data_IF_776297079518
#
_entry.id   IF_776297079518
#
_cell.length_a   1.000
_cell.length_b   1.000
_cell.length_c   1.000
_cell.angle_alpha   90.00
_cell.angle_beta   90.00
_cell.angle_gamma   90.00
#
_symmetry.space_group_name_H-M   'P 1'
#
loop_
_entity.id
_entity.type
_entity.pdbx_description
1 polymer ?
#
# COMPACT_ATOMS: atom_id res chain seq x y z
N UNK A 1 -12.44 -14.15 9.90
CA UNK A 1 -11.39 -14.24 8.87
C UNK A 1 -11.55 -13.37 7.12
N UNK A 2 -12.73 -14.18 7.27
CA UNK A 2 -13.21 -12.73 5.96
C UNK A 2 -13.27 -11.53 5.51
N UNK A 3 -13.21 -11.00 6.51
CA UNK A 3 -13.46 -9.45 6.96
C UNK A 3 -11.81 -8.64 6.48
N UNK A 4 -10.76 -9.36 7.05
CA UNK A 4 -9.67 -8.93 6.40
C UNK A 4 -9.24 -8.66 5.28
N UNK A 5 -9.65 -9.80 4.48
CA UNK A 5 -9.48 -9.87 3.16
C UNK A 5 -10.62 -9.53 2.10
N UNK A 6 -11.26 -8.53 2.83
CA UNK A 6 -12.50 -7.77 1.97
C UNK A 6 -11.89 -5.84 2.08
N UNK A 7 -10.46 -5.63 1.58
CA UNK A 7 -10.38 -4.70 1.27
C UNK A 7 -10.73 -4.80 -0.84
N UNK A 8 -11.30 -5.54 -0.66
CA UNK A 8 -12.10 -5.60 -2.27
C UNK A 8 -13.26 -4.64 -2.10
N UNK A 9 -12.39 -3.70 -3.09
CA UNK A 9 -13.81 -2.52 -3.32
C UNK A 9 -14.36 -3.43 -4.36
N UNK A 10 -15.30 -3.05 -4.66
CA UNK A 10 -16.41 -3.42 -6.50
C UNK A 10 -14.99 -3.08 -7.34
N UNK A 11 -14.52 -2.25 -7.69
CA UNK A 11 -13.67 -1.46 -8.63
C UNK A 11 -12.42 -2.04 -8.34
N UNK A 12 -11.58 -2.30 -7.19
CA UNK A 12 -9.81 -2.61 -7.10
C UNK A 12 -9.75 -3.32 -5.87
N UNK A 13 -8.76 -3.49 -5.89
CA UNK A 13 -7.90 -3.12 -4.56
C UNK A 13 -6.67 -3.33 -4.88
N UNK A 14 -5.87 -3.34 -3.28
CA UNK A 14 -4.29 -3.20 -3.03
C UNK A 14 -4.19 -4.24 -2.51
N UNK A 15 -3.00 -5.11 -2.86
CA UNK A 15 -1.75 -6.35 -1.98
C UNK A 15 -1.21 -5.78 -1.60
N UNK A 16 -1.02 -6.21 -0.01
CA UNK A 16 -0.15 -5.36 0.98
C UNK A 16 0.91 -5.70 0.93
N UNK A 17 1.34 -6.73 0.32
CA UNK A 17 2.53 -7.07 0.21
C UNK A 17 3.55 -6.31 -1.31
N UNK A 18 2.69 -5.68 -2.04
CA UNK A 18 3.37 -5.39 -3.21
C UNK A 18 3.02 -4.27 -3.67
N UNK A 19 1.79 -3.75 -2.57
CA UNK A 19 0.84 -2.58 -2.56
C UNK A 19 1.11 -1.83 -4.48
N UNK A 20 0.49 -3.25 -4.92
CA UNK A 20 -0.03 -3.19 -6.39
C UNK A 20 -1.72 -2.29 -6.11
N UNK A 21 -1.78 -1.46 -7.04
CA UNK A 21 -2.91 -1.44 -7.25
C UNK A 21 -3.33 -2.15 -8.46
N UNK A 22 -4.51 -3.15 -7.95
CA UNK A 22 -5.89 -4.17 -8.81
C UNK A 22 -6.90 -3.69 -9.24
N UNK A 23 -6.50 -2.76 -10.56
CA UNK A 23 -8.42 -2.59 -10.77
C UNK A 23 -8.66 -3.35 -11.60
N UNK A 24 -10.39 -4.01 -11.05
CA UNK A 24 -11.50 -4.61 -11.59
C UNK A 24 -11.69 -4.17 -13.25
N UNK A 25 -11.38 -2.65 -13.87
CA UNK A 25 -11.32 -2.46 -15.16
C UNK A 25 -11.20 -2.77 -15.85
N UNK A 26 -11.21 -2.21 -17.50
CA UNK A 26 -10.62 -2.52 -18.88
C UNK A 26 -9.69 -1.86 -18.69
N UNK A 27 -8.55 -1.79 -19.34
CA UNK A 27 -7.80 -0.75 -19.33
C UNK A 27 -8.00 0.88 -20.07
N UNK A 28 -8.76 0.42 -21.10
CA UNK A 28 -9.69 1.82 -21.89
C UNK A 28 -10.20 2.51 -20.93
N UNK A 29 -11.06 1.94 -20.39
CA UNK A 29 -11.64 2.67 -19.02
C UNK A 29 -11.64 3.33 -18.21
N UNK A 30 -10.35 2.53 -17.57
CA UNK A 30 -9.34 3.71 -16.92
C UNK A 30 -9.02 4.62 -17.70
N UNK A 31 -8.21 4.25 -19.02
CA UNK A 31 -8.04 5.54 -19.59
C UNK A 31 -8.95 6.72 -19.91
N UNK A 32 -10.06 6.65 -19.90
CA UNK A 32 -11.04 7.40 -20.34
C UNK A 32 -11.58 8.14 -19.14
N UNK A 33 -11.37 7.17 -17.84
CA UNK A 33 -11.71 8.23 -16.62
C UNK A 33 -10.06 9.40 -16.52
N UNK A 34 -9.02 8.73 -16.21
CA UNK A 34 -7.94 9.30 -16.15
C UNK A 34 -7.95 10.68 -16.93
N UNK A 35 -8.49 10.86 -18.09
CA UNK A 35 -7.90 11.51 -19.27
C UNK A 35 -9.29 12.76 -19.31
N UNK A 36 -10.55 12.16 -19.16
CA UNK A 36 -11.18 13.52 -19.54
C UNK A 36 -12.39 13.71 -18.86
N UNK A 37 -12.83 14.58 -18.18
CA UNK A 37 -13.68 14.70 -17.03
C UNK A 37 -15.06 14.74 -17.93
N UNK A 38 -15.62 15.38 -18.91
CA UNK A 38 -16.18 15.45 -19.74
C UNK A 38 -16.58 14.37 -20.76
N UNK A 39 -15.41 13.32 -20.97
CA UNK A 39 -16.25 12.27 -21.35
C UNK A 39 -16.82 11.45 -20.50
N UNK A 40 -17.18 11.77 -18.98
CA UNK A 40 -17.80 10.34 -17.92
C UNK A 40 -18.96 10.87 -18.29
N UNK A 41 -19.97 11.33 -18.99
CA UNK A 41 -21.17 11.33 -19.43
C UNK A 41 -22.12 10.62 -17.99
N UNK A 42 -22.62 9.65 -18.84
CA UNK A 42 -23.78 8.80 -18.01
C UNK A 42 -23.18 7.78 -16.56
N UNK A 43 -21.75 7.65 -16.91
CA UNK A 43 -20.26 7.02 -16.67
C UNK A 43 -19.85 7.66 -15.29
N UNK A 44 -20.30 9.22 -15.04
CA UNK A 44 -19.60 10.20 -14.12
C UNK A 44 -19.80 9.28 -12.79
N UNK A 45 -20.40 8.70 -12.37
CA UNK A 45 -20.41 8.31 -11.12
C UNK A 45 -19.61 6.91 -10.83
N UNK A 46 -19.75 5.96 -11.64
CA UNK A 46 -18.37 5.04 -11.75
C UNK A 46 -16.99 5.68 -12.22
N UNK A 47 -16.90 6.25 -12.73
CA UNK A 47 -15.54 7.33 -13.08
C UNK A 47 -15.22 7.93 -11.66
N UNK A 48 -15.83 8.52 -11.24
CA UNK A 48 -15.82 9.24 -9.27
C UNK A 48 -15.64 8.38 -8.53
N UNK A 49 -16.53 7.25 -8.45
CA UNK A 49 -16.01 5.67 -7.57
C UNK A 49 -14.06 5.03 -7.87
N UNK A 50 -14.15 4.95 -9.02
CA UNK A 50 -13.04 5.03 -9.63
C UNK A 50 -11.77 5.23 -9.12
N UNK A 51 -11.70 6.59 -9.71
CA UNK A 51 -10.68 7.70 -9.19
C UNK A 51 -10.51 7.67 -7.51
N UNK A 52 -11.67 7.74 -7.01
CA UNK A 52 -11.69 7.35 -5.50
C UNK A 52 -10.86 6.19 -4.62
N UNK A 53 -10.97 5.39 -5.67
CA UNK A 53 -10.24 3.73 -5.37
C UNK A 53 -8.90 4.63 -5.82
N UNK A 54 -8.60 4.65 -6.72
CA UNK A 54 -7.24 4.91 -7.44
C UNK A 54 -6.07 5.78 -6.58
N UNK A 55 -7.12 6.76 -5.95
CA UNK A 55 -6.19 7.64 -5.11
C UNK A 55 -6.29 7.13 -3.27
N UNK A 56 -7.06 6.42 -3.54
CA UNK A 56 -7.28 5.39 -2.00
C UNK A 56 -5.53 4.83 -1.78
N UNK A 57 -5.58 4.32 -2.62
CA UNK A 57 -4.55 3.28 -2.88
C UNK A 57 -3.06 3.93 -2.98
N UNK A 58 -3.16 5.13 -3.98
CA UNK A 58 -2.23 5.45 -4.40
C UNK A 58 -1.54 6.20 -3.01
N UNK A 59 -1.99 6.55 -1.83
CA UNK A 59 -1.63 6.98 -0.13
C UNK A 59 -1.29 5.87 0.52
N UNK A 60 -1.76 5.04 0.20
CA UNK A 60 -1.29 3.50 1.14
C UNK A 60 0.22 3.21 0.20
N UNK A 61 0.47 3.25 -0.97
CA UNK A 61 1.68 2.94 -1.43
C UNK A 61 2.25 3.91 -1.48
N UNK A 62 1.79 5.05 -1.12
CA UNK A 62 2.97 6.74 -0.68
C UNK A 62 3.36 5.61 1.02
N UNK A 63 2.24 5.77 1.64
CA UNK A 63 2.61 5.23 3.13
C UNK A 63 3.95 4.28 3.26
N UNK A 64 3.82 3.27 2.07
CA UNK A 64 4.72 2.19 2.12
C UNK A 64 6.28 2.63 1.51
N UNK A 65 6.46 3.44 0.66
CA UNK A 65 7.61 4.23 0.51
C UNK A 65 8.08 5.14 1.57
N UNK A 66 7.62 5.65 2.19
CA UNK A 66 8.16 6.86 2.89
C UNK A 66 7.42 6.65 4.28
N UNK A 67 7.03 5.52 4.99
CA UNK A 67 7.12 5.19 6.60
C UNK A 67 7.74 3.92 6.91
N UNK A 68 8.36 3.70 7.50
CA UNK A 68 9.13 2.57 8.19
C UNK A 68 8.30 1.43 8.65
N UNK A 69 6.99 1.66 9.44
CA UNK A 69 6.20 0.41 9.75
C UNK A 69 6.11 -0.26 8.33
N UNK A 70 5.48 0.39 7.41
CA UNK A 70 4.98 -0.28 6.42
C UNK A 70 5.67 -1.25 5.42
N UNK A 71 7.34 0.19 5.12
CA UNK A 71 8.30 -0.24 4.68
C UNK A 71 8.46 -1.89 5.08
N UNK A 72 8.51 -2.01 6.43
CA UNK A 72 9.19 -3.07 7.13
C UNK A 72 8.25 -4.54 7.23
N UNK A 73 6.67 -3.85 7.35
CA UNK A 73 5.68 -4.96 6.96
C UNK A 73 5.93 -5.27 5.72
N UNK A 74 6.36 -4.47 4.51
CA UNK A 74 6.12 -5.39 3.35
C UNK A 74 6.96 -6.29 3.07
N UNK A 75 8.35 -5.75 3.36
CA UNK A 75 9.20 -6.84 3.66
C UNK A 75 9.13 -7.80 3.58
N UNK A 76 8.69 -7.87 5.34
CA UNK A 76 8.70 -9.22 6.26
C UNK A 76 6.88 -10.08 5.38
N UNK A 77 6.27 -9.33 5.28
CA UNK A 77 5.46 -10.33 4.47
C UNK A 77 6.03 -10.58 2.47
N UNK A 78 6.72 -10.41 1.95
CA UNK A 78 7.09 -10.65 1.03
C UNK A 78 8.01 -12.17 0.90
N UNK A 79 9.06 -12.20 2.41
CA UNK A 79 10.56 -12.92 2.75
C UNK A 79 9.18 -13.95 2.94
N UNK A 80 8.28 -13.71 3.82
CA UNK A 80 7.10 -14.73 4.11
C UNK A 80 6.95 -15.86 3.04
N UNK A 81 6.70 -15.03 2.08
CA UNK A 81 5.96 -15.64 0.86
C UNK A 81 6.77 -16.70 0.07
N UNK A 82 8.20 -16.02 -0.10
CA UNK A 82 9.18 -16.96 -0.90
C UNK A 82 9.77 -17.98 0.16
N UNK A 83 9.63 -18.06 1.28
CA UNK A 83 9.55 -19.25 2.19
C UNK A 83 8.56 -20.34 2.10
N UNK A 84 7.31 -19.50 1.68
CA UNK A 84 6.14 -20.37 2.04
C UNK A 84 6.37 -21.34 0.84
N UNK A 85 6.38 -20.55 -0.21
CA UNK A 85 6.84 -21.18 -2.14
C UNK A 85 8.04 -22.43 -2.05
N UNK A 86 9.25 -21.68 -0.99
CA UNK A 86 10.20 -22.93 -0.90
C UNK A 86 9.96 -23.97 -0.39
N UNK A 87 9.28 -23.96 0.91
CA UNK A 87 8.79 -24.81 1.87
C UNK A 87 7.91 -26.02 1.46
N UNK A 88 6.95 -25.29 0.43
CA UNK A 88 6.21 -26.31 -0.64
C UNK A 88 6.77 -26.94 -1.59
N UNK A 89 8.36 -26.07 -2.10
CA UNK A 89 9.06 -26.81 -3.71
C UNK A 89 10.29 -27.83 -3.16
N UNK A 90 10.14 -27.91 -1.73
CA UNK A 90 11.16 -28.83 -0.57
C UNK A 90 10.81 -29.73 -0.34
N UNK A 91 9.35 -29.58 0.10
CA UNK A 91 8.88 -30.49 1.36
C UNK A 91 7.73 -31.46 0.42
N UNK A 92 7.94 -31.97 -0.03
CA UNK A 92 7.13 -32.92 -1.33
C UNK A 92 5.55 -32.70 -0.82
N UNK A 93 5.26 -31.48 -0.73
CA UNK A 93 3.72 -30.87 -0.75
C UNK A 93 2.85 -31.07 -1.71
N UNK A 94 1.41 -31.33 -1.47
CA UNK A 94 0.51 -31.56 -2.67
C UNK A 94 -0.63 -31.01 -2.71
N UNK A 95 -1.36 -30.96 -3.71
CA UNK A 95 -2.57 -30.03 -4.10
C UNK A 95 -3.43 -30.41 -2.54
N UNK A 96 -3.57 -31.71 -2.55
CA UNK A 96 -4.68 -32.14 -1.83
C UNK A 96 -4.32 -31.99 -0.07
N UNK A 97 -3.21 -31.27 0.21
CA UNK A 97 -2.81 -30.32 1.06
C UNK A 97 -3.09 -29.06 1.61
N UNK A 98 -3.36 -28.04 0.73
CA UNK A 98 -4.47 -27.12 0.76
C UNK A 98 -5.56 -26.91 1.24
N UNK A 99 -6.18 -26.34 2.39
CA UNK A 99 -4.76 -25.09 2.92
C UNK A 99 -3.56 -25.84 3.86
N UNK A 100 -2.43 -25.15 3.61
CA UNK A 100 -0.92 -25.46 4.43
C UNK A 100 -1.39 -24.69 5.73
N UNK A 101 -2.04 -25.42 7.09
CA UNK A 101 -2.04 -24.76 8.28
C UNK A 101 -1.06 -24.21 8.93
N UNK A 102 0.74 -24.74 8.55
CA UNK A 102 1.86 -24.61 9.21
C UNK A 102 1.77 -22.90 9.05
N UNK A 103 1.34 -22.56 7.50
CA UNK A 103 1.33 -21.09 6.91
C UNK A 103 1.03 -20.17 7.45
N UNK A 104 -0.39 -20.49 8.35
CA UNK A 104 -1.50 -19.73 8.95
C UNK A 104 -0.81 -19.13 10.45
N UNK A 105 -0.11 -19.82 10.80
CA UNK A 105 0.79 -18.75 11.92
C UNK A 105 1.32 -18.07 11.95
N UNK A 106 2.45 -17.84 10.76
CA UNK A 106 3.00 -17.05 10.96
C UNK A 106 2.17 -15.75 9.70
N UNK A 107 1.52 -16.05 8.90
CA UNK A 107 0.57 -15.05 8.57
C UNK A 107 -0.46 -14.38 9.67
N UNK A 108 -1.22 -15.23 10.63
CA UNK A 108 -1.59 -14.47 11.90
C UNK A 108 -0.90 -13.58 12.32
N UNK A 109 0.88 -13.57 12.79
CA UNK A 109 1.43 -13.06 13.34
C UNK A 109 2.04 -11.70 12.80
N UNK A 110 2.05 -11.64 11.14
CA UNK A 110 1.78 -10.63 10.14
C UNK A 110 0.57 -9.83 10.28
N UNK A 111 -0.35 -10.88 10.59
CA UNK A 111 -1.81 -9.75 10.41
C UNK A 111 -2.47 -9.30 11.97
N UNK A 112 -1.57 -9.91 13.00
CA UNK A 112 -1.55 -9.39 14.42
C UNK A 112 -1.02 -7.70 14.30
N UNK A 113 -0.19 -7.74 13.92
CA UNK A 113 0.78 -6.34 13.66
C UNK A 113 -0.71 -5.17 13.23
N UNK A 114 -0.81 -5.52 11.98
CA UNK A 114 -2.23 -4.72 11.53
C UNK A 114 -3.36 -4.41 12.38
N UNK A 115 -3.85 -5.10 13.01
CA UNK A 115 -4.84 -5.49 14.46
C UNK A 115 -4.12 -5.13 15.42
N UNK A 116 -3.06 -4.61 16.13
CA UNK A 116 -2.14 -4.54 17.28
C UNK A 116 -2.33 -2.53 17.12
N UNK A 117 -2.30 -1.94 18.57
CA UNK A 117 -3.31 -2.32 19.32
C UNK A 117 -4.74 -3.05 19.67
N UNK A 118 -5.47 -3.28 20.18
CA UNK A 118 -6.67 -3.76 20.06
C UNK A 118 -7.69 -2.41 20.39
N UNK A 119 -6.88 -1.05 20.67
CA UNK A 119 -7.43 -0.37 21.32
C UNK A 119 -6.86 0.95 22.25
N UNK A 120 -7.64 2.54 21.94
CA UNK A 120 -8.17 2.66 21.06
C UNK A 120 -8.32 2.73 19.83
N UNK A 121 -6.98 2.47 19.07
CA UNK A 121 -7.06 2.80 17.56
C UNK A 121 -5.95 1.66 16.98
N UNK A 122 -6.55 0.35 16.45
CA UNK A 122 -5.36 -0.47 15.56
C UNK A 122 -4.69 -0.03 14.38
N UNK A 123 -3.41 -0.25 14.49
CA UNK A 123 -2.64 -0.34 13.47
C UNK A 123 -3.19 0.35 11.73
N UNK A 124 -4.53 -0.84 11.33
CA UNK A 124 -4.81 -0.59 10.22
C UNK A 124 -6.12 0.35 10.34
N UNK A 125 -6.44 0.68 11.16
CA UNK A 125 -7.45 1.96 11.41
C UNK A 125 -6.91 3.53 11.22
N UNK A 126 -5.21 3.41 11.35
CA UNK A 126 -4.26 4.22 11.11
C UNK A 126 -4.22 4.36 9.36
N UNK A 127 -3.90 3.45 8.97
CA UNK A 127 -3.47 3.25 7.96
C UNK A 127 -4.42 3.91 6.77
N UNK A 128 -5.77 3.05 7.03
CA UNK A 128 -6.98 3.37 6.30
C UNK A 128 -8.11 4.89 6.22
N UNK A 129 -7.80 5.13 7.92
CA UNK A 129 -8.23 6.05 7.94
C UNK A 129 -7.72 7.46 7.10
N UNK A 130 -7.00 7.13 7.16
CA UNK A 130 -5.86 8.26 6.30
C UNK A 130 -5.73 8.30 5.05
N UNK A 131 -5.78 6.91 4.38
CA UNK A 131 -6.26 7.01 2.87
C UNK A 131 -7.61 7.43 2.40
N UNK A 132 -8.72 7.31 3.33
CA UNK A 132 -9.76 7.96 3.38
C UNK A 132 -9.52 9.15 3.74
N UNK A 133 -9.24 9.82 4.43
CA UNK A 133 -8.85 11.48 4.34
C UNK A 133 -8.44 11.88 3.41
N UNK A 134 -7.21 11.57 3.18
CA UNK A 134 -6.21 11.92 1.90
C UNK A 134 -6.91 11.65 -0.08
N UNK A 135 -7.49 10.61 0.21
CA UNK A 135 -8.49 10.56 -0.87
C UNK A 135 -9.75 11.67 -1.12
N UNK A 136 -10.53 12.01 0.31
CA UNK A 136 -11.16 12.78 0.27
C UNK A 136 -10.41 14.35 -0.24
N UNK A 137 -9.70 14.68 0.51
CA UNK A 137 -9.14 15.87 0.33
C UNK A 137 -8.48 16.12 -0.95
N UNK A 138 -8.05 15.04 -1.67
CA UNK A 138 -7.69 15.47 -3.32
C UNK A 138 -8.78 15.17 -4.09
N UNK A 139 -10.25 14.61 -3.92
CA UNK A 139 -11.02 14.35 -4.81
C UNK A 139 -11.95 16.12 -4.60
N UNK A 140 -12.02 16.17 -3.81
CA UNK A 140 -13.28 17.36 -3.34
C UNK A 140 -12.70 19.19 -3.24
N UNK A 141 -13.78 19.55 -3.79
CA UNK A 141 -12.49 21.33 -4.07
C UNK A 141 -13.20 22.26 -2.95
N UNK A 142 -13.96 21.54 -1.68
CA UNK A 142 -13.93 22.56 -0.92
C UNK A 142 -14.25 21.65 0.12
N UNK A 143 -13.31 21.21 1.01
CA UNK A 143 -12.94 20.26 1.95
C UNK A 143 -13.25 20.97 3.48
N UNK A 144 -13.49 20.12 4.20
CA UNK A 144 -13.80 20.78 5.33
C UNK A 144 -13.95 19.41 6.57
N UNK A 145 -13.54 19.27 7.69
CA UNK A 145 -14.03 18.48 9.40
C UNK A 145 -15.64 18.20 8.84
N UNK A 146 -16.51 18.85 8.77
CA UNK A 146 -18.18 18.97 8.68
C UNK A 146 -18.55 17.71 7.54
N UNK A 147 -17.85 18.32 6.64
CA UNK A 147 -17.95 17.94 5.25
C UNK A 147 -17.54 15.85 5.00
N UNK A 148 -16.20 15.59 5.65
CA UNK A 148 -15.66 14.89 5.62
C UNK A 148 -16.29 13.59 6.85
N UNK A 149 -16.75 14.42 8.19
CA UNK A 149 -17.61 13.66 8.78
C UNK A 149 -19.06 13.11 7.99
N UNK A 150 -19.44 13.93 7.37
CA UNK A 150 -20.48 13.40 6.46
C UNK A 150 -20.50 12.38 5.25
N UNK A 151 -18.85 12.42 4.59
CA UNK A 151 -18.66 11.56 4.10
C UNK A 151 -18.66 10.44 4.20
N UNK A 152 -17.68 10.03 5.81
CA UNK A 152 -17.55 9.24 6.07
C UNK A 152 -19.21 8.16 6.73
N UNK A 153 -19.75 9.22 7.13
CA UNK A 153 -20.95 8.49 7.69
C UNK A 153 -21.96 7.88 6.10
N UNK A 154 -21.83 8.71 5.33
CA UNK A 154 -22.78 7.87 3.90
C UNK A 154 -21.87 7.01 2.73
N UNK A 155 -20.74 7.05 3.00
CA UNK A 155 -19.66 5.99 2.38
C UNK A 155 -19.09 4.73 2.97
N UNK A 156 -19.19 4.89 4.27
CA UNK A 156 -18.41 4.07 4.69
C UNK A 156 -18.62 3.75 6.45
N UNK A 157 -20.26 4.09 6.67
CA UNK A 157 -20.48 3.67 7.56
C UNK A 157 -20.44 2.53 8.45
N UNK A 158 -20.15 1.05 7.39
CA UNK A 158 -19.85 0.01 7.64
C UNK A 158 -18.74 -0.61 7.54
N UNK A 159 -17.79 0.49 7.78
CA UNK A 159 -16.17 0.08 7.24
C UNK A 159 -15.50 0.97 8.83
N UNK A 160 -15.01 0.05 9.62
CA UNK A 160 -14.75 0.68 10.88
C UNK A 160 -13.17 1.36 11.15
N UNK A 161 -12.18 0.64 10.25
CA UNK A 161 -11.19 0.88 9.72
C UNK A 161 -11.04 2.18 9.07
N UNK A 162 -11.68 2.40 8.25
CA UNK A 162 -11.91 3.84 7.59
C UNK A 162 -12.40 5.13 8.52
N UNK A 163 -12.85 4.90 9.58
CA UNK A 163 -13.58 5.75 10.44
C UNK A 163 -12.85 5.88 12.30
N UNK A 164 -12.59 4.76 13.03
CA UNK A 164 -12.33 5.06 13.73
C UNK A 164 -11.30 5.99 14.03
N UNK A 165 -10.42 5.54 13.63
CA UNK A 165 -9.06 6.31 14.01
C UNK A 165 -9.20 7.94 14.11
N UNK A 166 -10.18 8.33 13.10
CA UNK A 166 -10.42 9.57 12.90
C UNK A 166 -11.59 10.25 13.35
N UNK A 167 -12.61 9.40 13.91
CA UNK A 167 -13.65 9.69 15.22
C UNK A 167 -12.78 10.01 16.35
N UNK A 168 -11.80 9.27 16.40
CA UNK A 168 -10.87 9.10 17.72
C UNK A 168 -9.91 10.78 18.20
N UNK A 169 -9.77 10.83 16.82
CA UNK A 169 -8.91 12.16 16.94
C UNK A 169 -9.73 13.24 16.54
N UNK A 170 -11.16 13.08 16.19
CA UNK A 170 -11.85 14.12 16.61
C UNK A 170 -12.76 14.36 18.26
N UNK A 171 -12.34 13.62 18.78
CA UNK A 171 -12.51 13.25 20.10
C UNK A 171 -12.12 14.08 20.47
N UNK A 172 -10.65 13.94 20.65
CA UNK A 172 -9.29 14.43 21.01
C UNK A 172 -9.25 16.25 20.94
N UNK A 173 -9.16 16.18 19.44
CA UNK A 173 -8.71 17.70 19.04
C UNK A 173 -9.86 18.16 18.45
N UNK A 174 -11.20 17.68 18.65
CA UNK A 174 -12.33 18.78 17.62
C UNK A 174 -11.88 18.67 15.95
N UNK A 175 -12.12 20.04 15.94
CA UNK A 175 -11.72 20.76 14.55
C UNK A 175 -10.24 20.49 13.78
N UNK A 176 -9.71 20.59 14.70
CA UNK A 176 -8.19 20.35 14.66
C UNK A 176 -8.12 18.98 13.88
N UNK A 177 -8.43 17.78 14.28
CA UNK A 177 -8.63 16.88 13.44
C UNK A 177 -8.29 16.83 11.62
N UNK A 178 -9.05 17.95 11.59
CA UNK A 178 -9.07 17.74 9.80
C UNK A 178 -7.88 17.89 9.30
N UNK A 179 -6.88 19.15 9.95
CA UNK A 179 -5.61 19.37 9.62
C UNK A 179 -4.22 18.13 10.06
N UNK A 180 -4.50 17.78 11.59
CA UNK A 180 -3.45 17.07 12.08
C UNK A 180 -3.61 15.81 11.75
N UNK A 181 -4.94 15.01 11.31
CA UNK A 181 -4.82 13.62 11.14
C UNK A 181 -4.10 12.93 10.73
N UNK A 182 -3.58 13.57 9.09
CA UNK A 182 -2.71 12.79 8.07
C UNK A 182 -1.28 13.11 8.85
N UNK A 183 -0.86 13.83 9.17
CA UNK A 183 0.27 14.56 9.38
C UNK A 183 0.52 13.32 10.75
N UNK A 184 0.07 13.52 11.82
CA UNK A 184 0.18 12.68 12.82
C UNK A 184 -0.02 11.04 12.49
N UNK A 185 -1.29 10.87 11.38
CA UNK A 185 -1.04 9.23 11.12
C UNK A 185 0.54 9.11 10.70
N UNK A 186 1.00 9.94 9.60
CA UNK A 186 2.40 9.92 9.08
C UNK A 186 3.64 9.70 10.06
N UNK A 187 3.60 10.52 10.99
CA UNK A 187 4.91 10.38 12.44
C UNK A 187 4.04 9.07 13.17
N UNK A 188 2.78 8.46 12.98
CA UNK A 188 2.81 7.04 13.84
C UNK A 188 3.66 6.01 13.30
N UNK A 189 2.87 6.37 11.85
CA UNK A 189 3.69 4.95 11.01
C UNK A 189 5.29 4.76 10.80
N UNK A 190 5.72 6.15 11.88
CA UNK A 190 7.46 5.98 11.80
C UNK A 190 7.98 4.81 12.67
N UNK A 191 7.00 4.48 13.37
CA UNK A 191 7.42 3.30 14.88
C UNK A 191 6.76 2.17 14.58
N UNK A 192 6.91 1.10 15.73
CA UNK A 192 7.07 -0.59 15.33
C UNK A 192 5.29 -0.60 16.26
N UNK A 193 4.45 0.25 16.35
CA UNK A 193 3.25 0.44 17.15
C UNK A 193 2.35 1.94 16.67
N UNK A 194 1.79 1.94 14.99
CA UNK A 194 1.27 3.20 14.86
C UNK A 194 -0.09 3.39 15.69
N UNK A 195 -1.17 2.39 15.89
CA UNK A 195 -2.10 2.46 16.58
C UNK A 195 -1.79 3.77 17.80
N UNK A 196 -0.61 2.85 18.93
CA UNK A 196 -0.19 3.39 20.30
C UNK A 196 -0.16 4.75 19.76
N UNK A 197 1.03 4.80 18.78
CA UNK A 197 2.33 5.98 18.51
C UNK A 197 0.91 7.08 18.20
N UNK A 198 -0.15 7.37 17.26
CA UNK A 198 -1.34 8.01 17.18
C UNK A 198 -1.78 8.20 18.29
N UNK A 199 -2.16 7.50 19.15
CA UNK A 199 -3.05 7.73 20.35
C UNK A 199 -1.91 8.96 21.10
N UNK A 200 -0.82 8.81 21.11
CA UNK A 200 -0.02 9.92 21.89
C UNK A 200 0.08 10.60 21.53
N UNK A 201 0.61 10.55 20.26
CA UNK A 201 0.53 11.73 19.41
C UNK A 201 -0.66 12.76 19.49
N UNK A 202 -1.45 12.34 19.18
CA UNK A 202 -3.32 12.85 18.98
C UNK A 202 -3.46 13.99 20.76
N UNK A 203 -2.37 13.16 22.02
CA UNK A 203 -2.84 13.84 23.39
C UNK A 203 -1.68 14.81 23.49
N UNK A 204 -0.24 14.77 22.87
CA UNK A 204 0.53 15.81 22.81
C UNK A 204 -0.07 17.16 22.04
N UNK A 205 -0.26 16.74 21.20
CA UNK A 205 -0.98 17.91 20.59
C UNK A 205 -2.32 18.32 20.83
N UNK A 206 -2.86 17.87 21.53
CA UNK A 206 -4.38 18.47 22.54
C UNK A 206 -3.84 18.95 23.51
N UNK A 207 -2.23 19.18 24.20
CA UNK A 207 -1.83 19.72 25.38
C UNK A 207 -1.26 20.68 24.83
N UNK A 208 -0.80 20.70 23.50
CA UNK A 208 -0.31 22.13 22.90
C UNK A 208 -1.04 22.97 22.29
N UNK A 209 -2.20 22.57 22.18
CA UNK A 209 -3.52 23.52 21.46
C UNK A 209 -3.38 25.35 21.52
N UNK A 210 -3.28 25.14 22.87
CA UNK A 210 -3.47 26.61 23.58
C UNK A 210 -2.15 27.35 23.68
N UNK A 211 -0.96 26.32 23.52
CA UNK A 211 0.61 27.42 23.69
C UNK A 211 0.59 27.53 21.68
N UNK A 212 0.16 27.45 20.85
CA UNK A 212 0.70 27.55 19.48
C UNK A 212 -0.32 28.06 18.80
N UNK A 213 -0.11 29.14 17.97
CA UNK A 213 -1.15 30.16 17.07
C UNK A 213 -2.03 29.13 16.37
N UNK A 214 -3.10 29.52 16.08
CA UNK A 214 -4.35 28.16 15.17
C UNK A 214 -3.81 28.24 13.86
N UNK A 215 -2.85 29.33 13.27
CA UNK A 215 -2.43 30.12 11.98
C UNK A 215 -1.29 28.52 11.58
N UNK A 216 -0.34 28.53 13.02
CA UNK A 216 0.73 27.59 12.82
C UNK A 216 0.25 25.94 12.86
N UNK A 217 -0.78 25.81 13.87
CA UNK A 217 -1.44 24.47 13.58
C UNK A 217 -1.61 23.96 12.14
N UNK A 218 -2.69 24.63 11.48
CA UNK A 218 -3.32 24.82 10.37
C UNK A 218 -2.52 24.64 8.81
N UNK A 219 -1.82 25.72 8.90
CA UNK A 219 -0.67 25.90 8.38
C UNK A 219 0.60 24.94 8.01
N UNK A 220 1.15 24.77 9.00
CA UNK A 220 2.50 23.91 9.30
C UNK A 220 2.25 23.01 10.34
N UNK A 221 1.05 22.02 10.17
CA UNK A 221 0.64 20.59 11.17
C UNK A 221 1.97 19.52 11.32
N UNK A 222 2.60 19.99 10.60
CA UNK A 222 3.48 18.71 10.62
C UNK A 222 4.77 18.97 11.30
N UNK A 223 5.13 20.45 11.48
CA UNK A 223 6.53 21.18 12.15
C UNK A 223 5.66 21.28 13.58
N UNK A 224 4.46 21.63 13.61
CA UNK A 224 3.60 21.64 14.78
C UNK A 224 3.34 19.89 15.77
N UNK A 225 3.73 19.15 15.38
CA UNK A 225 3.03 18.17 15.25
C UNK A 225 4.32 17.31 16.19
N UNK A 226 5.73 17.73 15.05
CA UNK A 226 7.03 17.38 15.68
C UNK A 226 7.45 18.31 16.90
N UNK A 227 7.13 19.38 16.77
CA UNK A 227 7.73 20.03 18.34
C UNK A 227 6.64 20.02 19.37
N UNK A 228 4.97 19.31 19.61
CA UNK A 228 4.26 19.11 20.32
C UNK A 228 4.88 17.23 21.03
N UNK A 229 5.86 16.84 19.84
CA UNK A 229 6.15 15.39 19.67
C UNK A 229 7.53 15.20 20.81
N UNK A 230 8.10 16.32 20.05
CA UNK A 230 9.61 16.03 20.34
C UNK A 230 10.56 15.27 19.44
N UNK A 231 9.71 14.85 18.00
CA UNK A 231 9.96 14.26 16.98
C UNK A 231 11.01 14.73 16.17
N UNK A 232 12.16 13.95 15.88
CA UNK A 232 13.09 15.00 14.93
C UNK A 232 12.20 15.06 13.33
N UNK A 233 12.17 15.52 12.56
CA UNK A 233 12.06 15.25 11.62
C UNK A 233 12.84 14.45 10.30
N UNK A 234 14.47 14.23 10.73
CA UNK A 234 15.17 13.36 10.17
C UNK A 234 15.20 12.15 10.24
N UNK A 235 14.12 11.75 11.46
CA UNK A 235 13.71 10.23 11.60
C UNK A 235 12.70 9.86 11.07
N UNK A 236 12.11 11.01 10.16
CA UNK A 236 11.01 10.25 9.23
C UNK A 236 11.01 9.73 7.69
N UNK A 237 12.17 8.84 7.38
CA UNK A 237 12.24 8.02 6.23
C UNK A 237 12.55 7.11 6.59
N UNK A 238 12.63 6.32 5.92
CA UNK A 238 12.83 4.84 5.41
C UNK A 238 14.35 4.86 4.38
N UNK A 239 14.49 6.44 3.93
CA UNK A 239 16.11 5.98 3.66
C UNK A 239 17.21 6.43 4.96
N UNK A 240 16.63 6.38 5.72
CA UNK A 240 17.57 6.47 7.00
C UNK A 240 17.56 5.03 7.70
N UNK A 241 16.28 4.24 7.63
CA UNK A 241 16.32 3.38 8.33
C UNK A 241 16.87 1.94 7.26
N UNK A 242 17.33 2.24 5.59
CA UNK A 242 18.31 1.44 5.01
C UNK A 242 19.78 1.56 5.47
N UNK A 243 20.02 3.09 7.00
CA UNK A 243 21.26 3.18 6.42
C UNK A 243 21.88 2.05 8.09
N UNK A 244 20.26 1.94 8.55
CA UNK A 244 20.25 1.45 10.04
C UNK A 244 19.63 -0.51 9.98
N UNK A 245 19.53 -0.51 8.58
CA UNK A 245 19.78 -1.89 8.88
C UNK A 245 20.32 -3.10 8.45
N UNK A 246 20.64 -4.02 9.21
CA UNK A 246 21.60 -4.82 9.22
C UNK A 246 22.09 -5.16 7.40
N UNK A 247 23.42 -5.27 7.16
CA UNK A 247 23.87 -5.93 6.19
C UNK A 247 23.36 -6.94 6.20
N UNK A 248 22.39 -7.77 4.80
CA UNK A 248 21.61 -8.69 4.08
C UNK A 248 20.31 -8.64 4.73
N UNK A 249 19.63 -7.38 5.32
CA UNK A 249 18.22 -7.12 5.48
C UNK A 249 17.64 -7.15 3.67
N UNK A 250 16.68 -7.91 3.51
CA UNK A 250 15.88 -7.89 2.37
C UNK A 250 15.64 -6.66 1.90
N UNK A 251 15.56 -6.84 1.18
CA UNK A 251 14.74 -4.92 0.28
C UNK A 251 14.18 -5.31 -0.42
N UNK A 252 13.03 -4.49 -0.60
CA UNK A 252 11.54 -4.89 -1.46
C UNK A 252 12.10 -4.55 -2.89
N UNK A 253 11.74 -5.47 -3.66
CA UNK A 253 11.62 -5.50 -5.39
C UNK A 253 11.16 -4.23 -5.92
N UNK A 254 10.04 -4.28 -5.41
CA UNK A 254 8.97 -3.18 -6.41
C UNK A 254 9.16 -1.56 -5.62
N UNK A 255 9.04 -1.84 -4.01
CA UNK A 255 9.50 -0.32 -3.21
C UNK A 255 10.72 0.49 -2.96
N UNK A 256 11.86 -0.78 -3.76
CA UNK A 256 13.20 0.49 -3.35
C UNK A 256 13.71 0.83 -4.21
N UNK A 257 13.15 0.75 -5.36
CA UNK A 257 13.89 1.60 -6.64
C UNK A 257 13.19 3.07 -6.39
N UNK A 258 11.77 3.13 -5.66
CA UNK A 258 11.30 4.28 -5.46
C UNK A 258 11.32 5.29 -4.38
N UNK A 259 12.02 3.89 -3.19
CA UNK A 259 12.75 5.25 -1.85
C UNK A 259 14.42 5.43 -2.28
N UNK A 260 14.80 4.66 -3.14
CA UNK A 260 16.00 5.21 -4.41
C UNK A 260 16.15 6.51 -4.66
N UNK A 261 15.33 6.62 -5.72
CA UNK A 261 14.22 7.70 -6.40
C UNK A 261 14.40 9.08 -4.87
N UNK A 262 13.28 8.76 -4.06
CA UNK A 262 13.07 9.88 -3.11
C UNK A 262 14.14 9.92 -2.21
N UNK A 263 15.20 9.08 -1.94
CA UNK A 263 16.73 9.22 -1.32
C UNK A 263 17.42 10.60 -1.84
N UNK A 264 17.05 10.66 -3.00
CA UNK A 264 18.01 11.31 -4.31
C UNK A 264 17.61 13.14 -4.98
N UNK A 265 16.36 12.81 -4.02
CA UNK A 265 14.95 14.08 -4.31
C UNK A 265 14.93 14.65 -2.49
N UNK A 266 16.77 14.85 -2.24
CA UNK A 266 16.70 15.40 -0.87
C UNK A 266 16.51 17.50 -0.48
N UNK A 267 16.46 18.04 -1.68
CA UNK A 267 15.99 19.48 -1.63
C UNK A 267 14.63 19.94 -1.58
N UNK A 268 13.58 18.20 -1.27
CA UNK A 268 12.58 18.62 -1.09
C UNK A 268 11.69 18.08 0.32
N UNK A 269 10.57 19.23 0.82
CA UNK A 269 10.85 18.80 2.22
C UNK A 269 9.52 17.44 2.16
N UNK A 270 10.27 16.66 2.13
CA UNK A 270 9.74 14.98 1.67
C UNK A 270 8.78 14.84 2.21
N UNK A 271 9.15 15.03 3.92
CA UNK A 271 8.37 14.42 5.11
C UNK A 271 6.19 15.04 5.25
N UNK A 272 6.57 16.61 4.49
CA UNK A 272 5.46 17.22 4.68
C UNK A 272 4.82 16.95 3.29
N UNK A 273 5.12 16.40 2.51
CA UNK A 273 4.49 16.12 1.20
C UNK A 273 4.05 14.97 1.34
N UNK A 274 4.50 13.71 2.22
CA UNK A 274 4.32 12.15 1.86
C UNK A 274 2.81 12.78 3.47
N UNK A 275 3.35 13.45 4.42
CA UNK A 275 2.22 13.80 5.19
C UNK A 275 0.89 14.66 4.83
N UNK A 276 1.11 15.14 4.10
CA UNK A 276 -0.32 16.06 3.20
C UNK A 276 -0.19 16.09 1.53
N UNK A 277 -0.18 14.85 1.02
CA UNK A 277 -0.06 14.82 -0.24
C UNK A 277 -1.34 15.34 -0.94
N UNK A 278 -2.81 15.26 -0.40
CA UNK A 278 -3.36 16.15 -1.14
C UNK A 278 -3.03 17.96 -1.47
N UNK A 279 -2.42 18.54 -0.63
CA UNK A 279 -2.24 19.92 -0.70
C UNK A 279 -1.62 20.13 -1.96
N UNK A 280 -0.61 19.04 -2.82
CA UNK A 280 0.28 19.38 -3.91
C UNK A 280 -0.98 18.88 -5.31
N UNK A 281 -1.72 17.94 -4.81
CA UNK A 281 -2.23 17.83 -6.35
C UNK A 281 -3.80 18.92 -6.40
N UNK A 282 -3.65 19.43 -5.49
CA UNK A 282 -4.38 21.05 -5.80
C UNK A 282 -4.28 21.62 -7.16
N UNK A 283 -4.40 21.85 -8.14
CA UNK A 283 -3.43 22.14 -9.36
C UNK A 283 -3.46 23.62 -9.37
N UNK A 284 -4.11 24.70 -8.26
CA UNK A 284 -4.15 25.66 -7.20
C UNK A 284 -2.60 25.78 -6.79
N UNK A 285 -2.06 24.74 -6.24
CA UNK A 285 -0.34 24.87 -5.77
C UNK A 285 0.01 25.14 -6.64
N UNK A 286 1.01 25.85 -6.26
CA UNK A 286 1.88 26.76 -6.98
C UNK A 286 3.44 26.39 -7.70
N UNK A 287 3.76 24.76 -6.65
CA UNK A 287 5.03 23.67 -7.04
C UNK A 287 4.90 23.38 -8.49
N UNK A 288 4.90 23.07 -9.59
CA UNK A 288 4.79 22.43 -10.67
C UNK A 288 5.71 20.99 -10.26
N UNK A 289 6.73 21.23 -9.28
CA UNK A 289 7.87 20.37 -9.18
C UNK A 289 7.42 19.46 -8.33
N UNK A 290 6.89 19.64 -6.95
CA UNK A 290 6.66 18.76 -5.85
C UNK A 290 5.06 17.82 -7.20
N UNK A 291 4.26 18.48 -7.92
CA UNK A 291 3.15 17.69 -8.41
C UNK A 291 4.15 16.63 -9.40
N UNK A 292 5.21 17.28 -10.24
CA UNK A 292 6.12 16.68 -11.38
C UNK A 292 6.68 15.01 -10.73
N UNK A 293 6.87 15.19 -9.18
CA UNK A 293 7.71 14.65 -8.50
C UNK A 293 6.41 13.51 -7.87
N UNK A 294 5.65 13.31 -7.48
CA UNK A 294 4.43 12.62 -7.10
C UNK A 294 3.83 12.30 -8.14
N UNK A 295 4.12 12.57 -9.89
CA UNK A 295 3.43 11.54 -10.62
C UNK A 295 5.04 11.02 -11.05
N UNK A 296 5.75 11.14 -10.86
CA UNK A 296 7.01 10.40 -11.19
C UNK A 296 7.07 9.10 -10.01
N UNK A 297 6.89 9.20 -8.59
CA UNK A 297 6.62 7.96 -7.62
C UNK A 297 5.29 7.77 -7.50
N UNK A 298 4.72 7.74 -8.79
CA UNK A 298 2.99 7.44 -8.38
C UNK A 298 3.10 5.38 -8.53
N UNK A 299 2.18 5.14 -7.94
CA UNK A 299 1.97 3.58 -8.01
C UNK A 299 2.20 3.05 -9.47
N UNK A 300 2.83 1.55 -9.66
CA UNK A 300 2.54 0.60 -10.74
C UNK A 300 0.92 0.30 -10.79
N UNK A 301 0.29 0.22 -11.65
CA UNK A 301 -1.22 0.31 -11.99
C UNK A 301 -0.95 -1.41 -12.48
N UNK A 302 -1.62 -1.92 -11.93
CA UNK A 302 -1.83 -2.94 -12.58
C UNK A 302 -3.81 -3.55 -12.59
N UNK A 303 -4.35 -3.99 -14.56
CA UNK A 303 -5.39 -3.28 -14.79
C UNK A 303 -5.98 -4.73 -15.69
N UNK A 304 -6.79 -5.26 -14.74
CA UNK A 304 -7.47 -6.56 -14.97
C UNK A 304 -8.07 -6.77 -16.69
N UNK A 305 -6.99 -6.70 -17.53
CA UNK A 305 -7.85 -6.12 -18.90
C UNK A 305 -7.36 -7.32 -20.17
N UNK A 306 -6.48 -8.82 -19.43
CA UNK A 306 -6.37 -9.92 -20.44
C UNK A 306 -4.96 -9.37 -21.11
N UNK A 307 -4.19 -7.95 -20.59
CA UNK A 307 -3.44 -7.00 -21.07
C UNK A 307 -2.14 -7.17 -19.89
N UNK A 308 -1.01 -7.37 -20.27
CA UNK A 308 -0.09 -6.84 -19.05
C UNK A 308 -0.11 -5.60 -18.86
N UNK A 309 -0.37 -5.19 -17.23
CA UNK A 309 -0.63 -4.51 -16.76
C UNK A 309 0.15 -2.98 -17.03
N UNK A 310 0.16 -2.10 -16.77
CA UNK A 310 0.78 -0.67 -16.87
C UNK A 310 1.20 0.02 -16.33
N UNK A 311 2.44 0.18 -16.49
CA UNK A 311 3.73 0.99 -15.49
C UNK A 311 3.23 2.58 -15.41
N UNK A 312 3.69 2.67 -14.24
CA UNK A 312 3.35 4.68 -14.61
C UNK A 312 4.51 5.32 -13.65
N UNK A 313 4.32 6.42 -14.26
CA UNK A 313 5.69 7.09 -13.45
C UNK A 313 6.68 6.38 -13.40
N UNK A 314 7.75 6.21 -12.20
CA UNK A 314 9.04 5.77 -12.34
C UNK A 314 8.95 4.08 -13.14
N UNK A 315 7.86 3.76 -12.84
CA UNK A 315 7.51 2.20 -13.46
C UNK A 315 7.99 2.13 -14.50
N UNK A 316 7.59 2.99 -15.34
CA UNK A 316 7.57 3.38 -16.61
C UNK A 316 9.00 3.67 -17.00
N UNK A 317 9.37 4.72 -16.17
CA UNK A 317 11.25 4.87 -17.08
C UNK A 317 11.94 3.49 -16.19
N UNK A 318 11.92 2.49 -15.76
CA UNK A 318 12.43 1.35 -15.50
C UNK A 318 12.24 0.18 -15.97
N UNK A 319 10.98 0.64 -16.98
CA UNK A 319 10.97 -0.46 -18.52
C UNK A 319 10.77 -1.48 -18.18
N UNK A 320 10.59 -2.85 -19.04
CA UNK A 320 9.80 -3.87 -19.37
C UNK A 320 10.62 -4.86 -18.28
N UNK A 321 11.54 -4.90 -17.81
CA UNK A 321 12.47 -5.94 -17.07
C UNK A 321 11.78 -5.57 -15.60
N UNK A 322 11.18 -4.39 -15.55
CA UNK A 322 10.75 -3.85 -13.87
C UNK A 322 9.62 -4.07 -14.00
N UNK A 323 8.77 -4.25 -15.07
CA UNK A 323 7.32 -4.36 -15.13
C UNK A 323 7.00 -6.23 -15.40
N UNK A 324 8.21 -7.09 -15.30
CA UNK A 324 8.31 -8.35 -15.45
C UNK A 324 8.51 -9.06 -13.75
N UNK A 325 9.40 -8.12 -12.78
CA UNK A 325 9.40 -8.14 -11.54
C UNK A 325 7.90 -8.30 -10.70
N UNK A 326 7.36 -7.07 -11.07
CA UNK A 326 6.26 -6.58 -10.28
C UNK A 326 5.05 -7.75 -10.59
N UNK A 327 4.86 -8.44 -12.14
CA UNK A 327 4.10 -9.50 -12.49
C UNK A 327 4.53 -10.71 -11.76
N UNK A 328 6.00 -11.00 -11.47
CA UNK A 328 6.56 -11.95 -10.63
C UNK A 328 5.94 -12.11 -9.26
N UNK A 329 6.21 -10.81 -8.70
CA UNK A 329 5.86 -10.66 -7.19
C UNK A 329 4.32 -11.04 -7.05
N UNK A 330 3.69 -10.24 -7.81
CA UNK A 330 2.05 -10.31 -8.19
C UNK A 330 1.47 -11.72 -7.72
N UNK A 331 1.95 -13.30 -8.83
CA UNK A 331 1.52 -14.14 -8.70
C UNK A 331 2.13 -15.07 -7.86
N UNK A 332 3.50 -14.41 -6.69
CA UNK A 332 3.90 -15.10 -5.93
C UNK A 332 2.97 -14.93 -4.60
N UNK A 333 2.74 -13.97 -4.63
CA UNK A 333 1.99 -13.32 -2.85
C UNK A 333 0.38 -14.49 -3.50
N UNK A 334 -0.21 -13.78 -4.61
CA UNK A 334 -1.51 -14.57 -4.65
C UNK A 334 -1.74 -16.00 -4.88
N UNK A 335 -0.16 -16.85 -4.96
CA UNK A 335 -0.17 -18.29 -5.03
C UNK A 335 -0.45 -18.23 -3.22
N UNK A 336 0.67 -17.82 -2.60
CA UNK A 336 0.97 -17.64 -1.47
C UNK A 336 -0.47 -17.70 -0.27
N UNK A 337 -1.54 -16.79 -0.90
CA UNK A 337 -2.64 -16.46 -0.45
C UNK A 337 -3.66 -17.81 -0.76
N UNK A 338 -3.40 -18.47 -1.58
CA UNK A 338 -4.42 -19.58 -2.16
C UNK A 338 -3.76 -20.77 -1.26
N UNK A 339 -2.42 -20.75 -1.07
CA UNK A 339 -2.06 -22.01 -0.36
C UNK A 339 -2.02 -21.71 0.83
N UNK A 340 -2.40 -20.40 1.97
CA UNK A 340 -2.60 -20.32 3.09
C UNK A 340 -4.63 -20.63 3.51
N UNK A 341 -5.08 -19.96 2.60
CA UNK A 341 -6.53 -19.30 2.79
C UNK A 341 -7.52 -20.45 1.86
N UNK A 342 -6.94 -21.05 0.93
CA UNK A 342 -7.76 -21.48 -0.36
C UNK A 342 -8.69 -20.45 -1.03
N UNK A 343 -8.24 -19.63 -0.91
CA UNK A 343 -8.73 -18.16 -1.74
C UNK A 343 -8.46 -18.38 -3.21
N UNK A 344 -9.61 -18.64 -3.83
CA UNK A 344 -9.55 -18.19 -5.21
C UNK A 344 -9.82 -17.27 -6.48
N UNK A 345 -8.60 -15.99 -5.72
CA UNK A 345 -8.45 -14.97 -6.12
C UNK A 345 -8.16 -15.39 -7.59
N UNK A 346 -8.56 -14.70 -8.84
CA UNK A 346 -8.26 -14.22 -10.15
C UNK A 346 -6.83 -14.07 -10.08
N UNK A 347 -5.80 -15.19 -10.67
CA UNK A 347 -4.20 -14.96 -10.83
C UNK A 347 -4.00 -14.79 -11.93
N UNK A 348 -3.51 -13.58 -12.27
CA UNK A 348 -2.98 -13.28 -13.39
C UNK A 348 -1.49 -13.92 -14.12
N UNK A 349 -1.58 -15.31 -14.53
CA UNK A 349 -0.90 -15.71 -14.80
C UNK A 349 -0.02 -15.37 -16.49
N UNK A 350 0.77 -15.09 -16.55
CA UNK A 350 1.21 -14.59 -17.97
C UNK A 350 1.05 -15.21 -18.91
N UNK A 351 1.21 -16.91 -18.74
CA UNK A 351 0.92 -17.80 -19.65
C UNK A 351 -0.32 -18.43 -19.72
N UNK A 352 -1.32 -17.14 -20.16
CA UNK A 352 -2.45 -17.89 -20.92
C UNK A 352 -2.70 -19.26 -21.46
N UNK A 353 -1.69 -19.83 -22.16
CA UNK A 353 -1.50 -21.53 -22.56
C UNK A 353 -1.47 -22.37 -20.99
N UNK A 354 -1.19 -21.65 -20.14
CA UNK A 354 -0.71 -22.59 -19.06
C UNK A 354 -1.64 -23.92 -18.61
N UNK A 355 -0.99 -25.53 -18.89
CA UNK A 355 -1.96 -26.30 -18.34
C UNK A 355 -3.20 -25.67 -16.90
N UNK A 356 -2.62 -25.08 -16.04
CA UNK A 356 -3.17 -25.09 -15.07
C UNK A 356 -3.82 -24.20 -14.58
N UNK A 357 -4.16 -23.05 -15.60
CA UNK A 357 -4.49 -21.63 -15.75
C UNK A 357 -5.31 -21.86 -14.95
N UNK A 358 -6.77 -22.33 -15.33
CA UNK A 358 -7.83 -22.17 -13.82
C UNK A 358 -7.67 -22.94 -12.45
N UNK A 359 -6.43 -23.42 -12.42
CA UNK A 359 -6.57 -24.14 -10.95
C UNK A 359 -5.83 -22.84 -10.24
N UNK A 360 -5.47 -21.94 -10.98
CA UNK A 360 -4.97 -20.37 -9.83
C UNK A 360 -3.79 -20.68 -8.81
N UNK A 361 -3.40 -21.92 -9.71
CA UNK A 361 -2.11 -22.43 -9.25
C UNK A 361 -0.75 -22.39 -10.13
N UNK A 362 0.88 -22.28 -9.82
CA UNK A 362 1.32 -22.26 -10.84
C UNK A 362 2.32 -23.75 -10.54
N UNK A 363 2.42 -24.27 -11.96
CA UNK A 363 3.62 -25.77 -12.20
C UNK A 363 4.17 -25.48 -11.49
N UNK A 364 5.19 -24.27 -11.81
CA UNK A 364 6.38 -24.95 -10.86
C UNK A 364 6.39 -24.71 -9.81
N UNK A 365 5.50 -24.32 -8.55
CA UNK A 365 5.64 -24.35 -7.38
C UNK A 365 4.58 -25.50 -6.65
N UNK A 366 3.56 -26.37 -7.30
CA UNK A 366 3.56 -27.47 -6.99
C UNK A 366 3.31 -28.38 -8.11
N UNK A 367 3.83 -29.64 -7.83
CA UNK A 367 3.65 -30.89 -8.62
C UNK A 367 1.89 -31.03 -9.06
N UNK A 368 1.74 -31.01 -10.04
CA UNK A 368 0.57 -31.84 -11.08
C UNK A 368 0.89 -33.15 -11.51
N UNK A 369 -0.45 -33.72 -11.36
CA UNK A 369 -0.50 -34.38 -12.32
C UNK A 369 -0.47 -34.67 -13.43
N UNK A 370 -0.19 -34.17 -14.50
CA UNK A 370 0.17 -33.73 -15.79
C UNK A 370 1.61 -34.05 -16.29
N UNK A 371 1.69 -34.92 -17.37
CA UNK A 371 2.88 -35.21 -17.78
C UNK A 371 3.83 -34.34 -18.51
N UNK A 372 3.15 -33.08 -18.89
CA UNK A 372 3.76 -32.41 -19.77
C UNK A 372 4.74 -31.09 -19.57
N UNK A 373 5.15 -31.13 -18.46
CA UNK A 373 5.59 -30.32 -17.61
C UNK A 373 7.16 -29.70 -17.79
N UNK A 374 7.91 -29.82 -18.69
CA UNK A 374 9.52 -29.20 -18.81
C UNK A 374 10.04 -27.92 -19.21
N UNK A 375 8.94 -27.40 -19.92
CA UNK A 375 9.05 -26.04 -20.97
C UNK A 375 8.77 -24.47 -19.97
N UNK A 376 8.51 -24.71 -19.01
CA UNK A 376 8.34 -23.58 -18.34
C UNK A 376 9.68 -22.69 -18.01
N UNK A 377 10.25 -21.68 -18.34
CA UNK A 377 11.38 -20.68 -18.44
C UNK A 377 11.20 -20.11 -16.76
N UNK A 378 10.36 -19.89 -15.91
CA UNK A 378 9.61 -18.89 -15.21
C UNK A 378 10.93 -19.28 -14.62
N UNK A 379 11.46 -20.15 -13.95
CA UNK A 379 12.21 -20.82 -13.86
C UNK A 379 13.87 -19.94 -13.72
N UNK A 380 14.36 -19.67 -14.57
CA UNK A 380 15.73 -19.19 -15.04
C UNK A 380 15.90 -17.49 -14.72
N UNK A 381 13.96 -17.11 -14.81
CA UNK A 381 14.03 -15.56 -14.67
C UNK A 381 14.32 -14.95 -13.50
N UNK A 382 13.64 -16.03 -11.89
CA UNK A 382 14.01 -15.24 -11.35
C UNK A 382 15.31 -15.19 -10.88
N UNK A 383 16.18 -16.06 -11.00
CA UNK A 383 17.98 -16.37 -10.79
C UNK A 383 18.34 -15.39 -11.23
N UNK A 384 17.89 -14.80 -12.71
CA UNK A 384 17.97 -13.56 -13.53
C UNK A 384 18.44 -12.35 -13.18
N UNK A 385 17.00 -12.23 -11.81
CA UNK A 385 16.70 -11.26 -10.94
C UNK A 385 17.78 -10.80 -9.54
N UNK A 386 18.81 -11.69 -9.54
CA UNK A 386 19.10 -12.27 -8.42
C UNK A 386 18.33 -12.57 -6.85
N UNK A 387 16.63 -12.87 -7.31
CA UNK A 387 16.18 -13.64 -6.54
C UNK A 387 16.46 -14.77 -6.43
N UNK A 388 16.63 -15.48 -7.23
CA UNK A 388 17.18 -17.20 -7.15
C UNK A 388 18.15 -17.57 -6.04
N UNK A 389 19.31 -16.38 -5.71
CA UNK A 389 20.22 -16.49 -4.40
C UNK A 389 19.08 -16.61 -3.08
N UNK A 390 17.92 -16.39 -3.03
CA UNK A 390 16.78 -16.71 -1.84
C UNK A 390 16.09 -17.78 -2.18
N UNK A 391 16.11 -18.19 -3.49
CA UNK A 391 15.28 -19.38 -3.23
C UNK A 391 16.59 -20.85 -4.06
N UNK A 392 17.64 -20.38 -3.59
CA UNK A 392 18.46 -21.29 -3.88
C UNK A 392 19.68 -22.02 -2.53
N UNK A 393 19.55 -21.34 -1.75
CA UNK A 393 19.74 -21.84 -0.43
C UNK A 393 19.74 -23.28 -0.14
N UNK A 394 20.47 -24.10 -0.62
CA UNK A 394 20.50 -25.21 0.51
C UNK A 394 20.30 -24.95 1.33
N UNK A 395 19.50 -25.55 2.58
CA UNK A 395 20.08 -25.87 3.88
C UNK A 395 20.87 -25.96 4.21
#
# INVERSE_FOLDING_TARGET
>A
MSDLQKYITQEGWTDTATWLIILREDFDAVQVALADLNAWGDNAKKYADMFLTIRHETVHFWHAISTNFLYSYSCNYVQFCIDAINSVRHGGKTYDDIPYSEFQDRFRELTKLLLSPSTPVRTIDVIEGCAVLCSYRMNFSSTSHQGFLRHLNQRHSGQQEYRSAYLHATEILGEYAFDLFAPACYLALQGDNPGKNLDSIFLFARDGLDYFPNTFIIEDPLSYLLEVTSMSEEGCFPSVVRKQMPQGYFSHPILQPYIEKIAQTSHLRLADIFARPYIYEDKSHPSKEIGDFLLEISPPLNVYSDRAGVLMGLGQQLGKDYGIIIHHMTALVSLVARLVFNIHQEMICPHQLCPVYQTNLCQRYLAFPLDDYRNCKFPELLDGVQLGNLLNTKP
#
